data_IF_554711361565
#
_entry.id   IF_554711361565
#
_cell.length_a   1.000
_cell.length_b   1.000
_cell.length_c   1.000
_cell.angle_alpha   90.00
_cell.angle_beta   90.00
_cell.angle_gamma   90.00
#
_symmetry.space_group_name_H-M   'P 1'
#
loop_
_entity.id
_entity.type
_entity.pdbx_description
1 polymer ?
#
# COMPACT_ATOMS: atom_id res chain seq x y z
N UNK A 1 -22.40 16.90 -10.96
CA UNK A 1 -22.67 15.57 -9.98
C UNK A 1 -22.67 14.01 -11.22
N UNK A 2 -21.95 13.78 -11.77
CA UNK A 2 -22.33 12.54 -12.58
C UNK A 2 -21.31 11.51 -12.39
N UNK A 3 -22.22 10.23 -11.31
CA UNK A 3 -21.62 9.24 -11.08
C UNK A 3 -20.49 8.32 -12.04
N UNK A 4 -19.45 8.01 -10.76
CA UNK A 4 -18.78 7.73 -12.25
C UNK A 4 -18.26 6.01 -12.19
N UNK A 5 -19.67 5.17 -12.25
CA UNK A 5 -19.02 3.81 -11.58
C UNK A 5 -20.81 2.92 -12.84
N UNK A 6 -21.22 3.49 -13.12
CA UNK A 6 -21.65 2.65 -14.05
C UNK A 6 -21.41 2.72 -15.73
N UNK A 7 -20.84 2.11 -16.56
CA UNK A 7 -21.51 1.87 -18.12
C UNK A 7 -20.89 0.89 -18.85
N UNK A 8 -19.82 -0.41 -18.11
CA UNK A 8 -19.56 -1.46 -18.76
C UNK A 8 -18.86 -2.61 -18.37
N UNK A 9 -20.32 -2.79 -17.11
CA UNK A 9 -20.62 -4.29 -16.47
C UNK A 9 -21.33 -5.40 -17.23
N UNK A 10 -21.07 -5.26 -18.47
CA UNK A 10 -21.83 -6.06 -18.90
C UNK A 10 -20.68 -7.77 -19.31
N UNK A 11 -20.79 -7.88 -17.89
CA UNK A 11 -20.39 -9.33 -17.58
C UNK A 11 -21.01 -10.52 -18.74
N UNK A 12 -19.96 -10.74 -19.47
CA UNK A 12 -20.29 -12.16 -20.10
C UNK A 12 -19.37 -13.08 -19.49
N UNK A 13 -20.52 -13.84 -18.85
CA UNK A 13 -19.88 -15.43 -17.95
C UNK A 13 -18.56 -15.72 -18.15
N UNK A 14 -17.97 -15.90 -19.34
CA UNK A 14 -16.43 -16.08 -19.52
C UNK A 14 -15.35 -15.61 -19.45
N UNK A 15 -15.56 -14.06 -19.29
CA UNK A 15 -14.55 -12.49 -19.79
C UNK A 15 -14.02 -12.31 -18.37
N UNK A 16 -12.47 -12.01 -18.40
CA UNK A 16 -12.24 -11.38 -17.21
C UNK A 16 -12.48 -10.20 -16.54
N UNK A 17 -12.76 -9.57 -15.53
CA UNK A 17 -13.00 -8.42 -15.03
C UNK A 17 -12.07 -7.66 -15.73
N UNK A 18 -12.51 -6.11 -16.47
CA UNK A 18 -11.63 -5.29 -16.84
C UNK A 18 -11.98 -4.12 -16.37
N UNK A 19 -10.56 -3.07 -16.45
CA UNK A 19 -10.20 -1.80 -15.95
C UNK A 19 -9.94 -0.82 -16.66
N UNK A 20 -10.65 0.31 -17.14
CA UNK A 20 -9.57 1.37 -17.78
C UNK A 20 -9.30 2.83 -17.02
N UNK A 21 -8.05 2.84 -16.95
CA UNK A 21 -7.79 4.06 -16.30
C UNK A 21 -7.40 5.32 -17.45
N UNK A 22 -8.30 6.36 -17.58
CA UNK A 22 -8.13 7.54 -18.18
C UNK A 22 -7.49 8.41 -17.46
N UNK A 23 -6.47 9.48 -18.90
CA UNK A 23 -5.29 10.50 -18.36
C UNK A 23 -4.54 9.93 -17.06
N UNK A 24 -4.23 8.67 -17.19
CA UNK A 24 -2.83 8.45 -16.48
C UNK A 24 -1.63 8.88 -17.30
N UNK A 25 -0.96 9.93 -16.29
CA UNK A 25 0.37 10.37 -16.79
C UNK A 25 1.04 9.74 -17.05
N UNK A 26 1.65 10.37 -18.53
CA UNK A 26 2.47 9.47 -19.32
C UNK A 26 4.01 9.01 -18.15
N UNK A 27 4.08 10.20 -17.52
CA UNK A 27 5.39 9.70 -16.30
C UNK A 27 4.84 8.52 -15.50
N UNK A 28 3.72 8.57 -15.47
CA UNK A 28 3.65 7.23 -14.26
C UNK A 28 3.28 5.87 -15.07
N UNK A 29 2.92 6.10 -16.12
CA UNK A 29 3.03 5.15 -17.29
C UNK A 29 4.45 4.56 -17.52
N UNK A 30 5.22 5.10 -17.65
CA UNK A 30 6.48 4.87 -17.99
C UNK A 30 7.04 4.33 -16.60
N UNK A 31 6.82 4.47 -15.71
CA UNK A 31 7.68 3.91 -14.45
C UNK A 31 6.85 3.02 -14.20
N UNK A 32 5.12 2.55 -14.32
CA UNK A 32 5.02 1.24 -14.41
C UNK A 32 5.15 0.22 -15.58
N UNK A 33 5.92 0.83 -16.84
CA UNK A 33 6.54 0.12 -17.54
C UNK A 33 8.28 -0.57 -17.28
N UNK A 34 9.20 0.57 -16.67
CA UNK A 34 9.94 0.09 -16.54
C UNK A 34 9.85 -0.73 -15.15
N UNK A 35 9.28 -0.69 -13.91
CA UNK A 35 8.44 -1.51 -12.93
C UNK A 35 8.61 -3.18 -13.89
N UNK A 36 7.59 -3.44 -14.46
CA UNK A 36 6.84 -4.38 -15.05
C UNK A 36 7.96 -5.22 -15.41
N UNK A 37 9.00 -4.17 -16.56
CA UNK A 37 10.17 -4.95 -17.32
C UNK A 37 11.32 -5.76 -16.17
N UNK A 38 11.06 -4.92 -15.04
CA UNK A 38 12.28 -5.11 -13.62
C UNK A 38 12.04 -6.31 -13.21
N UNK A 39 10.32 -6.85 -13.30
CA UNK A 39 9.56 -7.77 -12.49
C UNK A 39 9.52 -9.08 -13.43
N UNK A 40 10.09 -8.92 -14.94
CA UNK A 40 9.78 -9.72 -15.96
C UNK A 40 8.21 -10.43 -16.13
N UNK A 41 7.31 -9.77 -16.05
CA UNK A 41 6.12 -9.38 -16.04
C UNK A 41 5.64 -8.05 -17.23
N UNK A 42 4.62 -8.58 -18.08
CA UNK A 42 3.70 -7.79 -18.85
C UNK A 42 3.07 -6.42 -18.24
N UNK A 43 3.30 -5.27 -18.81
CA UNK A 43 2.65 -4.24 -17.87
C UNK A 43 1.56 -4.24 -17.20
N UNK A 44 0.14 -5.36 -18.18
CA UNK A 44 -0.60 -6.11 -18.32
C UNK A 44 -0.95 -6.47 -16.57
N UNK A 45 0.07 -7.42 -17.01
CA UNK A 45 0.20 -8.75 -15.18
C UNK A 45 0.56 -7.82 -13.95
N UNK A 46 1.51 -7.38 -14.74
CA UNK A 46 2.38 -6.01 -13.10
C UNK A 46 0.76 -5.40 -12.79
N UNK A 47 0.10 -4.55 -13.31
CA UNK A 47 -0.75 -3.74 -13.38
C UNK A 47 -1.92 -4.60 -12.75
N UNK A 48 -2.31 -5.84 -12.95
CA UNK A 48 -3.19 -6.85 -12.39
C UNK A 48 -2.38 -7.04 -10.90
N UNK A 49 -1.54 -7.51 -11.10
CA UNK A 49 -0.95 -7.53 -9.74
C UNK A 49 -0.70 -6.81 -8.77
N UNK A 50 -0.19 -5.31 -8.97
CA UNK A 50 -0.50 -4.49 -7.72
C UNK A 50 -1.73 -4.16 -7.07
N UNK A 51 -3.02 -4.22 -8.27
CA UNK A 51 -4.09 -3.34 -7.95
C UNK A 51 -4.99 -4.69 -7.17
N UNK A 52 -4.40 -5.87 -7.45
CA UNK A 52 -4.98 -7.06 -6.45
C UNK A 52 -4.22 -7.06 -5.17
N UNK A 53 -3.00 -6.96 -4.90
CA UNK A 53 -2.15 -6.69 -3.44
C UNK A 53 -2.88 -5.44 -3.23
N UNK A 54 -3.18 -4.82 -3.62
CA UNK A 54 -3.56 -3.13 -3.18
C UNK A 54 -5.09 -3.56 -2.84
N UNK A 55 -6.12 -4.37 -3.53
CA UNK A 55 -7.19 -4.37 -2.40
C UNK A 55 -7.06 -5.54 -1.79
N UNK A 56 -6.56 -5.98 -1.37
CA UNK A 56 -6.39 -6.93 -0.71
C UNK A 56 -5.82 -6.22 0.67
N UNK A 57 -5.49 -5.00 0.67
CA UNK A 57 -4.63 -4.19 1.92
C UNK A 57 -6.15 -3.66 2.13
N UNK A 58 -6.29 -4.40 3.99
CA UNK A 58 -7.35 -3.59 4.34
C UNK A 58 -7.27 -2.27 4.81
N UNK A 59 -6.48 -1.71 4.61
CA UNK A 59 -5.58 -0.58 5.62
C UNK A 59 -4.30 -1.21 6.72
N UNK A 60 -3.53 -0.35 6.90
CA UNK A 60 -3.08 -0.68 8.76
C UNK A 60 -4.29 -1.15 9.25
N UNK A 61 -4.18 -2.19 10.21
CA UNK A 61 -5.08 -2.46 10.90
C UNK A 61 -4.07 -1.48 12.24
N UNK A 62 -5.16 -0.50 12.65
CA UNK A 62 -4.63 0.46 14.28
C UNK A 62 -3.26 0.16 14.21
N UNK A 63 -2.04 0.06 14.37
CA UNK A 63 -1.26 -0.89 14.91
C UNK A 63 -1.15 -0.29 16.26
N UNK A 64 -1.48 -0.98 17.04
CA UNK A 64 -1.50 -0.27 18.68
C UNK A 64 0.05 0.05 18.83
N UNK A 65 0.32 1.17 19.18
CA UNK A 65 1.63 1.62 19.88
C UNK A 65 1.98 0.78 20.82
N UNK A 66 1.36 -0.04 21.68
CA UNK A 66 1.49 -0.78 22.17
C UNK A 66 2.26 -2.35 21.89
N UNK A 67 1.69 -2.59 20.70
CA UNK A 67 2.04 -3.61 19.78
C UNK A 67 3.25 -3.34 19.24
N UNK A 68 3.69 -2.30 18.75
CA UNK A 68 4.86 -1.94 18.16
C UNK A 68 5.87 -1.86 18.95
N UNK A 69 6.00 -1.47 20.08
CA UNK A 69 6.59 -1.54 21.51
C UNK A 69 6.79 -3.04 22.33
N UNK A 70 5.91 -3.62 21.92
CA UNK A 70 6.10 -5.31 22.38
C UNK A 70 7.09 -5.72 21.71
N UNK A 71 6.60 -6.02 20.29
CA UNK A 71 7.70 -6.49 19.24
C UNK A 71 8.58 -6.28 19.26
N UNK A 72 9.12 -4.63 19.65
CA UNK A 72 10.90 -3.85 19.85
C UNK A 72 11.65 -4.39 21.12
N UNK A 73 10.47 -4.24 22.00
CA UNK A 73 11.13 -3.62 23.31
C UNK A 73 10.33 -4.63 24.39
N UNK A 74 9.60 -5.29 23.57
CA UNK A 74 9.19 -6.51 25.10
C UNK A 74 9.84 -7.50 25.89
N UNK A 75 9.50 -8.93 26.52
CA UNK A 75 10.61 -9.44 27.06
C UNK A 75 12.15 -9.89 26.86
N UNK A 76 12.01 -10.01 25.04
CA UNK A 76 13.54 -10.43 25.03
C UNK A 76 14.38 -8.75 24.46
N UNK A 77 13.76 -7.64 24.39
CA UNK A 77 14.32 -6.48 23.97
C UNK A 77 14.11 -5.31 24.67
N UNK A 78 13.75 -5.67 25.92
CA UNK A 78 13.70 -4.05 26.82
C UNK A 78 14.69 -3.74 26.47
N UNK A 79 15.52 -2.55 27.02
CA UNK A 79 16.75 -1.81 27.43
C UNK A 79 16.75 -1.21 28.15
N UNK A 80 17.39 -0.70 29.48
CA UNK A 80 17.64 -0.21 30.34
C UNK A 80 18.81 0.93 29.79
N UNK A 81 17.41 1.83 29.91
CA UNK A 81 17.81 3.53 29.85
C UNK A 81 18.90 4.25 31.00
N UNK A 82 19.92 4.41 30.62
CA UNK A 82 20.93 5.54 31.72
C UNK A 82 20.24 6.95 31.28
N UNK A 83 19.30 7.40 32.00
CA UNK A 83 18.44 8.76 32.25
C UNK A 83 19.53 9.77 32.03
N UNK A 84 19.79 10.72 31.33
CA UNK A 84 20.57 11.93 31.89
C UNK A 84 19.90 12.16 33.14
N UNK A 85 20.69 13.05 33.76
CA UNK A 85 20.44 14.26 34.50
C UNK A 85 19.37 15.29 34.23
N UNK A 86 18.14 15.41 34.81
CA UNK A 86 17.12 16.07 35.01
C UNK A 86 17.57 17.82 34.56
N UNK A 87 17.33 18.30 33.26
CA UNK A 87 17.74 19.59 33.58
C UNK A 87 16.41 19.87 33.46
N UNK A 88 16.58 21.31 34.10
CA UNK A 88 15.61 22.24 35.13
C UNK A 88 14.37 22.31 34.43
N UNK A 89 12.75 22.53 35.60
CA UNK A 89 11.41 22.54 35.32
C UNK A 89 11.40 23.26 33.50
N UNK A 90 10.88 22.64 32.73
CA UNK A 90 9.95 23.70 31.47
C UNK A 90 9.16 24.67 32.40
N UNK A 91 9.44 25.97 32.13
CA UNK A 91 9.10 27.27 32.77
C UNK A 91 7.35 27.15 31.99
#
# INVERSE_FOLDING_TARGET
MIDVFDIDDFIDERTMASLTIRNLPDQAKEALRVHAAQSGFSLEAYARHILQAAAQFEGFPPIRILDLAEKHFGSQGGINLDLPPRRSKRA
#
